data_IF_938723395712
#
_entry.id   IF_938723395712
#
_cell.length_a   1.000
_cell.length_b   1.000
_cell.length_c   1.000
_cell.angle_alpha   90.00
_cell.angle_beta   90.00
_cell.angle_gamma   90.00
#
_symmetry.space_group_name_H-M   'P 1'
#
loop_
_entity.id
_entity.type
_entity.pdbx_description
1 polymer ?
#
# COMPACT_ATOMS: atom_id res chain seq x y z
N UNK A 1 22.20 11.91 3.77
CA UNK A 1 21.24 11.42 2.56
C UNK A 1 21.32 9.83 2.18
N UNK A 2 21.21 8.57 2.08
CA UNK A 2 21.67 7.20 1.16
C UNK A 2 22.10 7.37 0.06
N UNK A 3 22.95 7.36 -0.35
CA UNK A 3 23.41 7.45 -2.03
C UNK A 3 22.33 6.18 -2.52
N UNK A 4 21.09 6.87 -3.14
CA UNK A 4 20.30 6.08 -4.20
C UNK A 4 20.86 5.55 -5.41
N UNK A 5 22.06 5.95 -5.84
CA UNK A 5 22.31 5.30 -6.80
C UNK A 5 22.88 3.93 -6.38
N UNK A 6 23.54 3.68 -5.47
CA UNK A 6 23.21 1.90 -4.62
C UNK A 6 22.47 1.24 -4.83
N UNK A 7 21.06 2.04 -4.28
CA UNK A 7 19.88 0.90 -4.02
C UNK A 7 19.44 0.84 -5.70
N UNK A 8 19.41 1.76 -6.65
CA UNK A 8 19.03 1.31 -8.30
C UNK A 8 19.67 -0.07 -8.88
N UNK A 9 21.47 0.35 -8.27
CA UNK A 9 21.75 -0.65 -9.03
C UNK A 9 21.49 -2.05 -7.79
N UNK A 10 21.63 -2.18 -6.82
CA UNK A 10 20.68 -3.08 -6.60
C UNK A 10 19.36 -4.28 -7.01
N UNK A 11 18.09 -2.68 -7.55
CA UNK A 11 17.11 -2.84 -7.83
C UNK A 11 17.52 -3.79 -9.30
N UNK A 12 18.52 -3.05 -10.06
CA UNK A 12 18.88 -3.74 -11.48
C UNK A 12 19.30 -5.09 -11.50
N UNK A 13 19.90 -5.46 -10.04
CA UNK A 13 20.88 -6.72 -10.05
C UNK A 13 19.77 -7.41 -9.42
N UNK A 14 18.65 -7.41 -8.48
CA UNK A 14 16.95 -8.16 -8.10
C UNK A 14 16.58 -8.65 -9.54
N UNK A 15 16.13 -7.59 -10.08
CA UNK A 15 15.39 -8.01 -11.45
C UNK A 15 16.39 -8.83 -12.27
N UNK A 16 17.33 -8.41 -12.66
CA UNK A 16 18.36 -9.49 -14.00
C UNK A 16 18.00 -10.84 -13.21
N UNK A 17 18.48 -11.16 -11.82
CA UNK A 17 18.56 -12.58 -11.59
C UNK A 17 17.57 -13.31 -11.09
N UNK A 18 16.05 -12.39 -10.17
CA UNK A 18 15.16 -13.02 -9.79
C UNK A 18 14.42 -13.12 -11.31
N UNK A 19 14.44 -12.45 -12.20
CA UNK A 19 13.40 -12.27 -13.55
C UNK A 19 11.61 -12.35 -13.08
N UNK A 20 11.48 -11.58 -12.00
CA UNK A 20 10.00 -11.80 -10.97
C UNK A 20 8.92 -11.41 -12.13
N UNK A 21 7.73 -11.75 -12.21
CA UNK A 21 6.56 -12.05 -12.80
C UNK A 21 6.08 -10.33 -13.12
N UNK A 22 6.72 -9.80 -12.13
CA UNK A 22 6.55 -8.71 -11.84
C UNK A 22 7.07 -7.37 -11.76
N UNK A 23 7.35 -6.10 -11.55
CA UNK A 23 8.38 -4.76 -10.89
C UNK A 23 7.90 -5.21 -9.62
N UNK A 24 9.12 -5.38 -8.98
CA UNK A 24 9.47 -4.86 -7.97
C UNK A 24 9.22 -3.85 -7.55
N UNK A 25 8.38 -3.64 -6.12
CA UNK A 25 7.53 -2.07 -5.70
C UNK A 25 8.74 -1.69 -4.51
N UNK A 26 9.04 -0.50 -4.87
CA UNK A 26 9.43 0.60 -4.04
C UNK A 26 8.69 1.21 -2.97
N UNK A 27 8.05 1.09 -1.93
CA UNK A 27 6.89 2.15 -1.02
C UNK A 27 8.06 3.02 0.13
N UNK A 28 7.72 4.28 -0.14
CA UNK A 28 7.91 5.55 0.57
C UNK A 28 6.74 6.77 0.80
N UNK A 29 6.94 6.46 2.68
CA UNK A 29 6.03 7.35 3.16
C UNK A 29 6.45 8.54 3.22
N UNK A 30 5.51 9.80 2.50
CA UNK A 30 5.84 11.01 2.05
C UNK A 30 5.69 11.50 3.63
N UNK A 31 6.41 12.65 3.96
CA UNK A 31 5.73 13.93 4.96
C UNK A 31 5.00 14.69 4.49
N UNK A 32 5.62 15.24 3.29
CA UNK A 32 4.42 16.52 2.91
C UNK A 32 3.79 15.75 1.43
N UNK A 33 3.24 16.79 1.04
CA UNK A 33 2.40 16.96 0.01
C UNK A 33 3.60 16.69 -1.25
N UNK A 34 4.07 17.90 -1.52
CA UNK A 34 4.75 18.35 -1.66
C UNK A 34 5.98 17.35 -2.32
N UNK A 35 6.25 16.56 -1.14
CA UNK A 35 7.22 15.18 -2.07
C UNK A 35 6.44 14.20 -2.44
N UNK A 36 5.34 14.62 -2.90
CA UNK A 36 4.70 13.20 -3.99
C UNK A 36 5.55 13.43 -5.34
N UNK A 37 5.88 12.65 -5.90
CA UNK A 37 7.02 12.59 -7.30
C UNK A 37 6.80 12.86 -8.46
N UNK A 38 7.11 13.81 -9.14
CA UNK A 38 6.54 14.14 -10.51
C UNK A 38 5.86 12.74 -11.25
N UNK A 39 5.27 13.07 -11.69
CA UNK A 39 3.82 12.00 -12.35
C UNK A 39 3.34 11.15 -11.62
N UNK A 40 3.22 10.83 -10.58
CA UNK A 40 2.86 9.79 -9.58
C UNK A 40 1.20 10.67 -9.86
N UNK A 41 0.76 9.57 -10.34
CA UNK A 41 -1.29 9.49 -10.04
C UNK A 41 -1.93 9.05 -8.95
N UNK A 42 -2.68 10.35 -8.48
CA UNK A 42 -3.52 10.34 -7.63
C UNK A 42 -5.04 9.70 -7.88
N UNK A 43 -5.59 8.36 -7.33
CA UNK A 43 -6.90 7.67 -7.57
C UNK A 43 -8.23 9.00 -7.83
N UNK A 44 -8.25 9.77 -6.62
CA UNK A 44 -9.56 10.37 -6.54
C UNK A 44 -9.10 11.54 -7.59
N UNK A 45 -8.03 12.09 -7.15
CA UNK A 45 -7.93 13.46 -8.74
C UNK A 45 -8.09 13.06 -10.00
N UNK A 46 -7.02 11.83 -10.01
CA UNK A 46 -6.98 11.92 -11.93
C UNK A 46 -7.84 10.34 -12.19
N UNK A 47 -8.38 9.83 -11.52
CA UNK A 47 -9.09 8.57 -12.25
C UNK A 47 -10.77 9.27 -11.23
N UNK A 48 -11.20 10.02 -10.66
CA UNK A 48 -12.34 10.45 -10.36
C UNK A 48 -13.11 9.40 -8.87
N UNK A 49 -12.48 8.66 -8.73
CA UNK A 49 -12.92 7.64 -7.85
C UNK A 49 -11.58 7.14 -6.88
N UNK A 50 -11.97 6.55 -5.85
CA UNK A 50 -11.10 5.94 -4.52
C UNK A 50 -10.86 4.01 -5.50
N UNK A 51 -9.33 4.07 -4.69
CA UNK A 51 -9.14 2.48 -5.55
C UNK A 51 -9.02 1.55 -3.65
N UNK A 52 -8.49 0.02 -3.86
CA UNK A 52 -8.35 -0.37 -2.65
C UNK A 52 -6.40 -0.17 -2.99
N UNK A 53 -5.60 -0.22 -1.41
CA UNK A 53 -4.41 0.30 -1.70
C UNK A 53 -3.49 -0.83 -2.37
N UNK A 54 -4.11 -2.48 -2.14
CA UNK A 54 -3.62 -3.19 -2.95
C UNK A 54 -3.75 -3.19 -4.86
N UNK A 55 -4.75 -2.90 -5.14
CA UNK A 55 -5.10 -2.32 -6.81
C UNK A 55 -3.64 -1.23 -7.22
N UNK A 56 -3.80 -0.27 -6.21
CA UNK A 56 -2.39 0.90 -6.31
C UNK A 56 -1.07 -0.17 -6.42
N UNK A 57 -0.36 -0.93 -5.56
CA UNK A 57 0.79 -1.87 -5.54
C UNK A 57 0.34 -2.69 -7.00
N UNK A 58 -0.45 -3.45 -7.64
CA UNK A 58 -0.82 -3.81 -8.93
C UNK A 58 -0.54 -2.89 -9.97
N UNK A 59 -0.85 -2.07 -10.07
CA UNK A 59 -0.62 -0.62 -10.93
C UNK A 59 0.73 -0.90 -11.10
N UNK A 60 1.52 -0.27 -9.54
CA UNK A 60 3.03 -0.02 -10.02
C UNK A 60 3.81 -1.09 -10.09
N UNK A 61 2.93 -2.28 -9.65
CA UNK A 61 4.20 -3.93 -9.90
C UNK A 61 3.56 -4.33 -11.63
N UNK A 62 2.63 -3.59 -12.03
CA UNK A 62 2.43 -4.82 -13.55
C UNK A 62 2.49 -3.58 -14.33
N UNK A 63 2.08 -2.11 -14.39
CA UNK A 63 1.51 -1.55 -15.52
C UNK A 63 3.10 0.15 -15.16
N UNK A 64 3.85 -0.38 -13.98
CA UNK A 64 5.09 0.89 -14.04
C UNK A 64 4.45 2.09 -13.53
N UNK A 65 3.11 1.88 -13.35
CA UNK A 65 2.85 3.45 -12.50
C UNK A 65 2.91 3.83 -11.76
N UNK A 66 3.64 5.47 -10.97
CA UNK A 66 4.02 5.56 -9.99
C UNK A 66 2.48 6.47 -9.02
N UNK A 67 2.24 5.84 -8.61
CA UNK A 67 0.71 5.65 -7.32
C UNK A 67 1.08 6.37 -6.31
N UNK A 68 0.64 7.55 -5.66
CA UNK A 68 0.57 8.28 -4.67
C UNK A 68 -0.92 8.11 -3.61
N UNK A 69 -1.21 7.50 -2.54
CA UNK A 69 -2.13 6.49 -2.15
C UNK A 69 -2.47 7.74 -0.64
N UNK A 70 -3.40 8.67 -0.71
CA UNK A 70 -3.62 9.24 0.93
C UNK A 70 -4.86 8.80 1.09
N UNK A 71 -5.33 9.27 2.48
CA UNK A 71 -6.75 8.38 3.08
C UNK A 71 -7.72 8.80 2.39
N UNK A 72 -7.75 9.84 1.82
CA UNK A 72 -9.07 9.99 0.87
C UNK A 72 -8.94 9.10 -0.37
N UNK A 73 -7.86 8.54 -1.01
CA UNK A 73 -7.21 7.99 -2.10
C UNK A 73 -8.13 6.83 -1.80
N UNK A 74 -7.94 5.90 -0.57
CA UNK A 74 -8.49 4.32 -0.24
C UNK A 74 -9.68 4.25 0.31
N UNK A 75 -10.11 3.19 -0.49
CA UNK A 75 -11.25 2.66 -0.60
C UNK A 75 -11.64 1.85 0.43
N UNK A 76 -10.34 0.76 1.19
CA UNK A 76 -10.01 -0.02 2.07
C UNK A 76 -9.84 1.10 3.13
N UNK A 77 -10.27 -0.03 4.49
CA UNK A 77 -9.87 1.26 5.57
C UNK A 77 -8.78 0.12 6.53
N UNK A 78 -8.45 -0.73 6.30
CA UNK A 78 -7.76 -1.48 7.02
C UNK A 78 -6.36 -0.97 6.72
N UNK A 79 -5.37 -0.62 5.50
CA UNK A 79 -4.25 0.19 5.25
C UNK A 79 -4.36 1.35 5.91
N UNK A 80 -5.71 2.20 6.32
CA UNK A 80 -5.95 3.91 6.79
C UNK A 80 -5.44 3.04 8.28
N UNK A 81 -6.02 2.39 8.84
CA UNK A 81 -5.56 1.84 10.45
C UNK A 81 -4.24 1.08 10.43
N UNK A 82 -4.04 0.56 9.56
CA UNK A 82 -2.32 -0.23 9.84
C UNK A 82 -1.24 1.07 9.47
N UNK A 83 -1.26 1.65 9.12
CA UNK A 83 -0.90 2.92 8.91
C UNK A 83 -0.13 4.15 10.10
N UNK A 84 -1.56 4.21 10.55
CA UNK A 84 -1.43 4.77 11.97
C UNK A 84 -2.50 6.08 11.30
N UNK A 85 -3.30 6.03 10.08
CA UNK A 85 -3.73 7.43 9.70
C UNK A 85 -5.43 7.44 10.95
N UNK A 86 -5.86 6.62 11.22
CA UNK A 86 -6.70 6.56 11.98
C UNK A 86 -7.01 5.18 13.00
N UNK A 87 -7.75 5.53 14.11
CA UNK A 87 -7.60 4.68 14.68
C UNK A 87 -8.70 3.23 14.59
N UNK A 88 -8.22 1.98 15.08
CA UNK A 88 -9.19 0.84 14.73
C UNK A 88 -10.33 1.05 15.70
N UNK A 89 -11.52 0.92 14.77
CA UNK A 89 -12.78 0.60 15.39
C UNK A 89 -12.71 -0.21 16.28
N UNK A 90 -13.30 -0.33 17.74
CA UNK A 90 -13.54 -0.91 18.71
C UNK A 90 -14.34 -2.70 17.95
N UNK A 91 -14.68 -2.26 17.49
CA UNK A 91 -15.54 -3.44 16.82
C UNK A 91 -14.38 -4.61 15.80
N UNK A 92 -13.91 -3.97 15.50
CA UNK A 92 -12.49 -4.80 14.60
C UNK A 92 -11.54 -4.81 15.42
N UNK A 93 -11.31 -4.42 16.82
CA UNK A 93 -10.59 -4.78 17.91
C UNK A 93 -11.68 -6.19 18.16
N UNK A 94 -12.75 -6.28 18.34
CA UNK A 94 -13.51 -7.11 19.29
C UNK A 94 -13.02 -8.41 18.58
N UNK A 95 -12.66 -8.67 17.44
CA UNK A 95 -12.51 -9.82 16.76
C UNK A 95 -13.12 -10.10 15.49
N UNK A 96 -13.64 -9.02 15.22
CA UNK A 96 -14.94 -8.89 14.09
C UNK A 96 -14.39 -8.73 12.56
N UNK A 97 -12.92 -8.50 12.37
CA UNK A 97 -12.33 -8.71 11.27
C UNK A 97 -12.01 -9.49 10.68
N UNK A 98 -12.17 -10.83 10.36
CA UNK A 98 -12.28 -12.15 9.73
C UNK A 98 -13.26 -13.02 10.49
N UNK A 99 -13.79 -13.11 10.97
CA UNK A 99 -14.87 -14.30 11.97
C UNK A 99 -16.25 -13.53 11.10
N UNK A 100 -17.36 -14.75 10.50
CA UNK A 100 -16.82 -15.99 10.33
C UNK A 100 -15.92 -16.64 9.03
N UNK A 101 -15.35 -16.24 8.56
CA UNK A 101 -14.81 -16.42 6.85
C UNK A 101 -13.57 -16.98 7.27
N UNK A 102 -12.77 -16.31 7.82
CA UNK A 102 -11.01 -16.77 7.93
C UNK A 102 -10.29 -16.75 9.01
N UNK A 103 -11.50 -17.04 10.67
CA UNK A 103 -10.97 -17.84 11.50
C UNK A 103 -11.92 -18.47 12.03
N UNK A 104 -11.78 -19.10 12.72
CA UNK A 104 -12.89 -20.23 13.42
C UNK A 104 -13.63 -19.66 14.62
N UNK A 105 -13.50 -18.39 15.38
CA UNK A 105 -14.09 -17.76 16.52
C UNK A 105 -13.53 -16.62 16.75
N UNK A 106 -14.17 -15.32 17.10
CA UNK A 106 -14.16 -14.24 17.65
C UNK A 106 -12.56 -13.60 18.59
N UNK A 107 -12.36 -14.78 19.48
CA UNK A 107 -11.12 -14.74 20.17
C UNK A 107 -9.51 -15.16 19.28
N UNK A 108 -9.52 -15.57 18.65
CA UNK A 108 -9.22 -16.05 16.91
C UNK A 108 -8.69 -14.28 16.16
N UNK A 109 -9.83 -13.52 15.32
CA UNK A 109 -9.90 -12.46 15.31
C UNK A 109 -9.47 -11.41 16.30
N UNK A 110 -9.39 -11.37 17.42
CA UNK A 110 -9.05 -10.58 18.00
C UNK A 110 -7.25 -10.41 18.39
N UNK A 111 -6.83 -11.32 17.70
CA UNK A 111 -5.56 -11.58 17.82
C UNK A 111 -4.45 -11.54 16.55
N UNK A 112 -5.55 -11.61 15.58
CA UNK A 112 -5.45 -11.80 13.80
C UNK A 112 -4.41 -10.59 13.21
#
# INVERSE_FOLDING_TARGET
>A
MADFKVFHEYGEELERRIRLQTFPLAVKFLEREADIPQGAERPVRDFGYQILLCQGYALSRKEGKTIAMFKEDMWCFEPVVGYGWAEAPQYFLDGHNRFPQDVKDLGAGKNF
#
